data_IF_318926026531
#
_entry.id   IF_318926026531
#
_cell.length_a   1.000
_cell.length_b   1.000
_cell.length_c   1.000
_cell.angle_alpha   90.00
_cell.angle_beta   90.00
_cell.angle_gamma   90.00
#
_symmetry.space_group_name_H-M   'P 1'
#
loop_
_entity.id
_entity.type
_entity.pdbx_description
1 polymer ?
#
# COMPACT_ATOMS: atom_id res chain seq x y z
N UNK A 1 -25.27 -1.64 11.93
CA UNK A 1 -24.46 -2.76 11.31
C UNK A 1 -25.01 -2.70 9.64
N UNK A 2 -24.55 -3.07 9.01
CA UNK A 2 -24.89 -3.27 7.59
C UNK A 2 -24.12 -4.77 7.01
N UNK A 3 -25.30 -5.51 6.30
CA UNK A 3 -25.21 -6.55 5.51
C UNK A 3 -25.51 -6.33 4.24
N UNK A 4 -24.68 -7.73 3.87
CA UNK A 4 -25.12 -8.30 2.10
C UNK A 4 -24.55 -9.66 1.62
N UNK A 5 -25.82 -9.49 0.64
CA UNK A 5 -25.79 -11.30 0.40
C UNK A 5 -24.54 -11.56 -0.23
N UNK A 6 -23.49 -12.45 0.16
CA UNK A 6 -22.39 -12.88 -0.80
C UNK A 6 -22.67 -14.55 -0.48
N UNK A 7 -22.79 -15.36 -1.59
CA UNK A 7 -22.39 -16.84 -1.97
C UNK A 7 -23.40 -17.09 -1.20
N UNK A 8 -24.68 -16.60 -0.82
CA UNK A 8 -26.04 -17.29 -0.28
C UNK A 8 -25.65 -17.01 1.50
N UNK A 9 -24.86 -16.32 1.60
CA UNK A 9 -25.11 -16.25 3.06
C UNK A 9 -25.21 -14.58 3.56
N UNK A 10 -26.05 -14.36 4.61
CA UNK A 10 -25.83 -13.36 4.84
C UNK A 10 -24.23 -12.38 5.85
N UNK A 11 -23.54 -11.85 5.48
CA UNK A 11 -22.32 -10.93 5.66
C UNK A 11 -22.20 -9.74 6.27
N UNK A 12 -22.14 -9.66 7.73
CA UNK A 12 -21.84 -8.76 8.46
C UNK A 12 -20.34 -7.98 8.03
N UNK A 13 -20.38 -6.50 7.91
CA UNK A 13 -19.78 -5.64 7.06
C UNK A 13 -19.57 -3.94 7.84
N UNK A 14 -18.57 -3.60 7.56
CA UNK A 14 -18.53 -2.00 7.93
C UNK A 14 -17.67 -1.35 7.38
N UNK A 15 -17.94 -0.22 6.23
CA UNK A 15 -17.34 0.75 5.81
C UNK A 15 -17.22 2.06 6.98
N UNK A 16 -15.58 2.58 7.13
CA UNK A 16 -15.35 3.67 7.74
C UNK A 16 -14.07 4.26 7.10
N UNK A 17 -13.47 5.15 7.76
CA UNK A 17 -12.43 5.94 7.34
C UNK A 17 -13.24 6.98 6.04
N UNK A 18 -12.40 7.67 4.53
CA UNK A 18 -12.77 8.81 3.88
C UNK A 18 -12.91 8.26 2.75
N UNK A 19 -14.17 8.25 2.22
CA UNK A 19 -14.37 7.59 0.73
C UNK A 19 -13.65 8.24 -0.34
N UNK A 20 -12.55 7.61 -0.86
CA UNK A 20 -11.34 8.06 -2.08
C UNK A 20 -10.24 7.66 -1.50
N UNK A 21 -10.25 7.76 -0.49
CA UNK A 21 -8.50 6.96 1.03
C UNK A 21 -8.37 5.73 0.05
N UNK A 22 -7.01 5.53 0.06
CA UNK A 22 -6.21 4.59 0.03
C UNK A 22 -7.24 3.37 0.43
N UNK A 23 -7.41 2.50 0.02
CA UNK A 23 -8.29 1.28 -0.14
C UNK A 23 -7.98 0.20 0.58
N UNK A 24 -8.37 -0.16 1.67
CA UNK A 24 -7.76 -1.51 2.55
C UNK A 24 -8.57 -2.58 3.07
N UNK A 25 -8.64 -3.56 2.65
CA UNK A 25 -9.84 -4.69 3.36
C UNK A 25 -8.81 -5.05 4.45
N UNK A 26 -9.57 -5.23 5.89
CA UNK A 26 -9.15 -6.60 6.44
C UNK A 26 -9.91 -7.64 7.08
N UNK A 27 -8.93 -8.37 6.89
CA UNK A 27 -9.16 -10.20 7.34
C UNK A 27 -9.04 -10.44 8.95
N UNK A 28 -10.30 -11.05 9.32
CA UNK A 28 -9.79 -11.30 10.70
C UNK A 28 -8.95 -12.67 11.57
N UNK A 29 -8.78 -12.43 12.20
CA UNK A 29 -8.17 -13.72 13.14
C UNK A 29 -9.48 -14.47 13.06
N UNK A 30 -9.01 -16.45 13.72
CA UNK A 30 -10.00 -17.42 14.02
C UNK A 30 -10.62 -16.83 15.33
N UNK A 31 -11.65 -16.87 15.72
CA UNK A 31 -12.81 -16.42 16.69
C UNK A 31 -12.31 -15.24 17.02
N UNK A 32 -12.77 -14.39 16.09
CA UNK A 32 -12.68 -12.98 16.56
C UNK A 32 -13.89 -12.64 15.27
N UNK A 33 -14.37 -11.16 15.31
CA UNK A 33 -15.32 -10.47 14.40
C UNK A 33 -14.11 -9.25 13.91
N UNK A 34 -15.02 -8.84 13.67
CA UNK A 34 -14.31 -6.98 12.59
C UNK A 34 -13.97 -6.04 13.89
N UNK A 35 -14.14 -5.86 15.20
CA UNK A 35 -14.19 -5.42 16.29
C UNK A 35 -12.60 -5.32 16.16
N UNK A 36 -11.78 -5.98 16.14
CA UNK A 36 -10.40 -6.60 16.41
C UNK A 36 -9.55 -5.45 15.56
N UNK A 37 -9.95 -4.29 14.67
CA UNK A 37 -9.44 -3.53 13.65
C UNK A 37 -9.86 -1.94 13.98
N UNK A 38 -10.71 -2.03 15.01
CA UNK A 38 -11.99 -0.57 15.12
C UNK A 38 -10.56 0.25 15.84
N UNK A 39 -9.71 0.45 16.63
CA UNK A 39 -8.40 1.24 16.73
C UNK A 39 -7.38 1.22 16.14
N UNK A 40 -7.36 0.41 15.22
CA UNK A 40 -6.42 0.75 14.18
C UNK A 40 -6.74 1.28 13.03
N UNK A 41 -8.13 1.50 12.95
CA UNK A 41 -8.93 1.96 11.74
C UNK A 41 -8.86 3.39 12.41
N UNK A 42 -9.26 3.26 13.45
CA UNK A 42 -9.28 5.01 14.15
C UNK A 42 -7.74 5.89 13.85
N UNK A 43 -7.24 4.91 13.99
CA UNK A 43 -5.19 5.38 13.80
C UNK A 43 -4.74 5.51 12.25
N UNK A 44 -5.25 4.91 11.28
CA UNK A 44 -5.28 5.25 10.11
C UNK A 44 -5.81 6.46 9.42
N UNK A 45 -7.21 7.12 10.20
CA UNK A 45 -7.74 8.33 10.30
C UNK A 45 -8.51 8.77 8.85
N UNK A 46 -8.39 9.46 8.13
CA UNK A 46 -8.76 10.13 7.07
C UNK A 46 -7.73 9.60 5.71
N UNK A 47 -6.79 8.90 6.09
CA UNK A 47 -5.97 8.28 4.94
C UNK A 47 -6.56 7.10 4.16
N UNK A 48 -7.32 6.19 4.60
CA UNK A 48 -7.78 5.49 4.23
C UNK A 48 -8.98 5.29 4.25
N UNK A 49 -9.71 4.43 2.93
CA UNK A 49 -11.28 3.67 2.92
C UNK A 49 -11.18 2.38 3.34
N UNK A 50 -12.10 1.83 4.25
CA UNK A 50 -11.53 0.93 5.38
C UNK A 50 -12.59 0.01 5.13
N UNK A 51 -12.59 -1.21 5.11
CA UNK A 51 -13.65 -2.45 4.78
C UNK A 51 -13.18 -3.78 6.06
N UNK A 52 -14.00 -3.59 7.00
CA UNK A 52 -13.85 -4.87 7.89
C UNK A 52 -14.79 -5.44 7.18
N UNK A 53 -15.33 -6.96 7.76
CA UNK A 53 -16.07 -7.81 8.08
C UNK A 53 -15.83 -9.31 8.70
N UNK A 54 -17.21 -9.04 9.18
CA UNK A 54 -16.94 -10.84 9.56
C UNK A 54 -16.98 -11.90 9.20
N UNK A 55 -15.84 -12.45 9.09
CA UNK A 55 -15.78 -13.92 8.41
C UNK A 55 -16.90 -15.00 8.59
N UNK A 56 -17.12 -15.85 7.74
CA UNK A 56 -17.90 -16.98 7.73
C UNK A 56 -18.06 -17.54 9.31
N UNK A 57 -19.36 -17.65 9.56
CA UNK A 57 -19.58 -18.05 10.87
C UNK A 57 -18.89 -17.81 12.04
N UNK A 58 -18.17 -16.61 12.27
CA UNK A 58 -17.83 -15.36 12.93
C UNK A 58 -19.11 -14.21 13.17
N UNK A 59 -18.73 -13.47 14.35
CA UNK A 59 -19.59 -12.67 14.76
C UNK A 59 -21.00 -12.70 14.03
N UNK A 60 -21.37 -11.62 13.19
CA UNK A 60 -22.80 -11.32 12.89
C UNK A 60 -22.92 -11.81 11.68
N UNK A 61 -22.12 -12.77 11.22
CA UNK A 61 -22.36 -13.42 9.12
C UNK A 61 -22.74 -14.34 9.69
N UNK A 62 -23.88 -14.82 9.02
CA UNK A 62 -24.37 -16.25 8.57
C UNK A 62 -23.65 -17.37 8.71
N UNK A 63 -23.36 -18.61 9.67
CA UNK A 63 -23.63 -19.51 9.60
C UNK A 63 -23.71 -20.87 8.72
N UNK A 64 -22.44 -20.97 8.19
CA UNK A 64 -23.01 -22.86 7.37
C UNK A 64 -22.36 -23.74 7.74
N UNK A 65 -23.10 -25.07 6.83
CA UNK A 65 -22.28 -26.16 7.48
C UNK A 65 -20.51 -26.26 7.45
N UNK A 66 -20.20 -27.17 8.54
CA UNK A 66 -18.77 -27.36 7.83
C UNK A 66 -19.17 -28.68 7.31
N UNK A 67 -17.52 -28.98 6.90
CA UNK A 67 -16.17 -28.22 6.90
C UNK A 67 -16.39 -27.34 6.04
N UNK A 68 -15.38 -25.79 6.32
CA UNK A 68 -15.07 -24.77 5.13
C UNK A 68 -13.71 -25.48 4.82
N UNK A 69 -13.41 -24.92 3.57
CA UNK A 69 -12.29 -24.84 2.88
C UNK A 69 -11.37 -23.23 2.74
N UNK A 70 -10.24 -23.03 2.52
CA UNK A 70 -9.61 -22.24 2.27
C UNK A 70 -9.85 -21.55 1.11
N UNK A 71 -10.59 -21.97 -0.14
CA UNK A 71 -10.90 -21.48 -1.26
C UNK A 71 -12.37 -21.15 -0.93
N UNK A 72 -13.23 -21.37 0.33
CA UNK A 72 -14.70 -21.51 0.48
C UNK A 72 -14.48 -19.83 0.88
N UNK A 73 -13.40 -19.98 1.87
CA UNK A 73 -13.30 -18.04 2.64
C UNK A 73 -12.92 -17.13 2.06
N UNK A 74 -11.87 -17.53 0.68
CA UNK A 74 -11.61 -16.36 -0.52
C UNK A 74 -12.41 -16.04 -1.35
N UNK A 75 -13.33 -17.18 -1.79
CA UNK A 75 -14.90 -16.59 -2.32
C UNK A 75 -15.69 -15.95 -1.44
N UNK A 76 -15.47 -15.57 -0.20
CA UNK A 76 -16.40 -14.88 0.00
C UNK A 76 -16.30 -13.93 0.45
N UNK A 77 -14.35 -13.37 0.72
CA UNK A 77 -13.77 -11.99 0.75
C UNK A 77 -13.80 -11.46 -0.70
N UNK A 78 -13.92 -12.33 -1.81
CA UNK A 78 -13.77 -11.46 -2.80
C UNK A 78 -15.24 -11.39 -3.57
N UNK A 79 -16.42 -12.43 -3.11
CA UNK A 79 -17.60 -12.07 -3.45
C UNK A 79 -18.11 -10.81 -2.52
N UNK A 80 -17.73 -10.20 -1.37
CA UNK A 80 -17.97 -9.22 -0.58
C UNK A 80 -17.47 -7.94 -1.42
N UNK A 81 -16.25 -8.11 -1.83
CA UNK A 81 -16.12 -7.20 -2.66
C UNK A 81 -16.53 -6.50 -4.09
N UNK A 82 -16.88 -8.00 -4.84
CA UNK A 82 -17.67 -8.11 -5.76
C UNK A 82 -19.15 -7.10 -5.85
N UNK A 83 -19.87 -8.01 -4.14
CA UNK A 83 -21.21 -7.55 -3.81
C UNK A 83 -21.14 -5.87 -4.01
N UNK A 84 -20.32 -5.80 -3.28
CA UNK A 84 -20.12 -4.11 -2.68
C UNK A 84 -19.97 -3.14 -3.81
N UNK A 85 -19.19 -3.68 -4.89
CA UNK A 85 -18.28 -2.58 -6.16
C UNK A 85 -17.64 -2.44 -5.22
N UNK A 86 -16.19 -2.99 -4.56
CA UNK A 86 -15.63 -2.26 -3.75
C UNK A 86 -14.29 -2.73 -4.62
N UNK A 87 -13.64 -1.65 -5.55
CA UNK A 87 -12.15 -1.84 -5.89
C UNK A 87 -11.69 -2.34 -5.59
N UNK A 88 -10.27 -3.14 -6.19
CA UNK A 88 -9.11 -3.08 -5.68
C UNK A 88 -8.71 -2.16 -4.82
N UNK A 89 -7.14 -3.10 -3.58
CA UNK A 89 -6.98 -2.09 -2.80
C UNK A 89 -5.60 -3.15 -2.37
N UNK A 90 -5.18 -2.50 -1.31
CA UNK A 90 -4.18 -3.24 -0.26
C UNK A 90 -5.14 -4.54 0.79
N UNK A 91 -4.60 -5.58 1.08
CA UNK A 91 -5.16 -6.73 2.09
C UNK A 91 -4.62 -6.73 3.06
N UNK A 92 -5.26 -6.49 4.25
CA UNK A 92 -4.27 -6.69 5.78
C UNK A 92 -5.21 -7.54 6.33
N UNK A 93 -5.07 -9.13 6.55
CA UNK A 93 -4.52 -10.39 6.66
C UNK A 93 -4.15 -11.20 8.31
N UNK A 94 -4.93 -11.06 9.44
CA UNK A 94 -4.46 -11.37 10.81
C UNK A 94 -4.63 -12.69 10.59
N UNK A 95 -3.43 -14.16 10.69
CA UNK A 95 -3.59 -15.17 11.28
C UNK A 95 -4.28 -16.02 10.15
N UNK A 96 -5.72 -16.32 10.50
CA UNK A 96 -6.61 -17.18 9.35
C UNK A 96 -6.64 -15.90 8.28
N UNK A 97 -7.05 -14.91 8.59
CA UNK A 97 -6.98 -13.97 7.56
C UNK A 97 -6.01 -13.54 7.04
N UNK A 98 -4.57 -13.61 7.63
CA UNK A 98 -3.58 -13.58 6.39
C UNK A 98 -3.14 -14.81 5.71
N UNK A 99 -3.87 -16.15 5.79
CA UNK A 99 -4.17 -17.36 4.34
C UNK A 99 -5.01 -16.77 4.02
N UNK A 100 -6.19 -16.00 4.17
CA UNK A 100 -7.20 -15.91 3.31
C UNK A 100 -6.60 -14.78 2.19
N UNK A 101 -6.01 -13.91 2.94
CA UNK A 101 -5.65 -13.00 1.83
C UNK A 101 -4.00 -13.33 1.15
N UNK A 102 -3.25 -14.16 1.65
CA UNK A 102 -2.19 -14.79 0.51
C UNK A 102 -3.19 -15.66 -0.96
N UNK A 103 -4.68 -16.50 -0.25
CA UNK A 103 -5.20 -17.17 -1.32
C UNK A 103 -5.86 -16.28 -2.48
N UNK A 104 -6.45 -14.69 -2.14
CA UNK A 104 -7.56 -14.04 -2.52
C UNK A 104 -5.99 -13.32 -3.62
N UNK A 105 -4.73 -12.95 -3.01
CA UNK A 105 -3.59 -12.95 -4.16
C UNK A 105 -3.25 -13.95 -5.25
N UNK A 106 -2.94 -15.16 -5.08
CA UNK A 106 -2.59 -15.97 -5.42
C UNK A 106 -3.77 -16.62 -6.56
N UNK A 107 -5.38 -16.12 -6.43
CA UNK A 107 -6.39 -16.33 -6.92
C UNK A 107 -6.17 -14.82 -7.97
N UNK A 108 -6.06 -14.15 -7.67
CA UNK A 108 -6.19 -12.43 -8.82
C UNK A 108 -5.46 -11.73 -8.45
N UNK A 109 -4.15 -11.78 -8.79
CA UNK A 109 -2.65 -11.60 -8.95
C UNK A 109 -2.98 -9.72 -8.81
N UNK A 110 -3.81 -9.58 -10.02
CA UNK A 110 -4.10 -8.13 -10.87
C UNK A 110 -4.92 -7.07 -10.07
N UNK A 111 -5.43 -7.88 -9.05
CA UNK A 111 -6.77 -6.61 -8.14
C UNK A 111 -6.06 -6.29 -7.16
N UNK A 112 -5.03 -6.74 -6.33
CA UNK A 112 -4.48 -6.28 -5.71
C UNK A 112 -3.12 -5.27 -5.22
N UNK A 113 -3.51 -4.25 -4.42
CA UNK A 113 -2.03 -3.65 -4.85
C UNK A 113 -0.38 -3.80 -3.59
N UNK A 114 -1.28 -4.08 -2.64
CA UNK A 114 -0.52 -4.14 -1.62
C UNK A 114 -0.72 -5.51 -0.72
N UNK A 115 -0.13 -5.75 0.44
CA UNK A 115 -0.29 -7.03 1.10
C UNK A 115 0.28 -6.94 2.90
N UNK A 116 -0.13 -6.65 3.59
CA UNK A 116 -0.11 -6.90 5.16
C UNK A 116 -0.50 -7.77 5.70
N UNK A 117 0.41 -8.51 5.60
CA UNK A 117 0.75 -10.48 7.06
C UNK A 117 1.06 -10.05 7.91
N UNK A 118 -0.16 -10.18 9.26
CA UNK A 118 0.07 -10.14 10.30
C UNK A 118 -0.32 -11.37 10.94
N UNK A 119 1.02 -11.94 12.01
CA UNK A 119 0.85 -12.96 12.61
C UNK A 119 -0.11 -13.98 12.04
N UNK A 120 1.05 -14.48 11.34
CA UNK A 120 0.36 -15.58 10.07
C UNK A 120 1.26 -16.68 9.56
N UNK A 121 1.16 -17.52 8.55
CA UNK A 121 2.03 -18.24 8.14
C UNK A 121 1.36 -18.97 6.83
N UNK A 122 2.31 -19.18 5.96
CA UNK A 122 1.59 -20.03 4.84
C UNK A 122 1.15 -21.45 5.10
N UNK A 123 1.54 -21.70 6.24
CA UNK A 123 0.53 -22.91 6.64
C UNK A 123 0.95 -23.30 8.10
N UNK A 124 -0.19 -22.97 8.93
CA UNK A 124 -0.24 -22.84 10.72
C UNK A 124 -1.00 -24.30 11.13
N UNK A 125 -0.28 -24.24 12.16
CA UNK A 125 -0.34 -25.37 13.02
C UNK A 125 0.00 -27.00 12.02
N UNK A 126 -0.90 -27.74 12.70
CA UNK A 126 -0.72 -29.07 12.27
C UNK A 126 -2.20 -30.21 11.91
N UNK A 127 -2.27 -31.05 10.98
CA UNK A 127 -3.55 -31.57 11.11
C UNK A 127 -4.20 -31.92 12.31
N UNK A 128 -3.00 -32.89 13.29
CA UNK A 128 -3.53 -33.38 14.59
C UNK A 128 -3.79 -32.47 15.52
N UNK A 129 -3.18 -30.82 15.62
CA UNK A 129 -3.45 -30.27 16.58
C UNK A 129 -4.72 -29.55 15.89
N UNK A 130 -5.44 -29.42 14.80
CA UNK A 130 -6.20 -28.73 14.51
C UNK A 130 -7.27 -30.12 14.81
N UNK A 131 -7.38 -30.99 14.37
CA UNK A 131 -8.66 -31.99 14.72
C UNK A 131 -8.87 -31.93 15.99
N UNK A 132 -7.73 -31.88 17.08
CA UNK A 132 -8.18 -32.51 18.95
C UNK A 132 -8.63 -30.67 19.69
N UNK A 133 -8.47 -29.85 18.14
CA UNK A 133 -9.21 -28.49 18.49
C UNK A 133 -10.78 -28.85 18.17
N UNK A 134 -10.86 -28.79 16.83
CA UNK A 134 -12.12 -29.22 16.44
C UNK A 134 -13.05 -30.32 17.41
N UNK A 135 -12.71 -31.15 17.33
CA UNK A 135 -12.99 -32.48 18.54
C UNK A 135 -13.94 -31.52 20.13
N UNK A 136 -12.49 -30.84 20.39
CA UNK A 136 -12.69 -29.80 21.60
C UNK A 136 -14.23 -29.11 21.99
N UNK A 137 -14.11 -28.31 20.47
CA UNK A 137 -14.66 -27.21 20.44
C UNK A 137 -16.56 -27.61 20.01
N UNK A 138 -16.17 -29.29 19.38
CA UNK A 138 -17.71 -30.01 19.22
C UNK A 138 -18.40 -30.34 20.45
N UNK A 139 -17.55 -30.66 20.92
CA UNK A 139 -17.82 -31.63 22.34
C UNK A 139 -18.32 -30.50 23.88
N UNK A 140 -17.72 -29.29 24.00
CA UNK A 140 -17.54 -27.97 25.04
C UNK A 140 -18.20 -26.63 24.40
N UNK A 141 -18.34 -26.46 23.11
CA UNK A 141 -18.28 -25.21 22.12
C UNK A 141 -17.08 -24.71 22.53
N UNK A 142 -17.06 -23.01 21.93
CA UNK A 142 -15.83 -22.69 21.43
C UNK A 142 -15.03 -22.31 23.36
N UNK A 143 -16.35 -22.01 23.98
CA UNK A 143 -16.14 -21.40 25.42
C UNK A 143 -15.37 -22.67 26.31
N UNK A 144 -15.09 -23.72 25.40
CA UNK A 144 -14.13 -25.04 26.11
C UNK A 144 -12.62 -24.79 26.04
N UNK A 145 -12.60 -24.24 25.04
CA UNK A 145 -11.08 -24.15 24.57
C UNK A 145 -11.02 -22.06 24.54
N UNK A 146 -11.59 -21.16 24.98
CA UNK A 146 -11.58 -19.94 24.96
C UNK A 146 -10.01 -19.41 26.15
N UNK A 147 -9.90 -20.05 27.10
CA UNK A 147 -8.82 -19.58 28.27
C UNK A 147 -7.72 -19.82 27.61
N UNK A 148 -7.71 -21.05 26.82
CA UNK A 148 -6.71 -21.43 26.21
C UNK A 148 -6.18 -20.56 25.51
N UNK A 149 -7.25 -20.07 24.22
CA UNK A 149 -6.67 -19.48 23.36
C UNK A 149 -5.85 -18.23 23.52
N UNK A 150 -7.29 -17.25 24.49
CA UNK A 150 -7.07 -16.16 25.22
C UNK A 150 -5.50 -16.06 25.51
N UNK A 151 -4.94 -16.81 26.27
CA UNK A 151 -3.89 -17.09 27.01
C UNK A 151 -2.68 -16.99 25.81
N UNK A 152 -2.99 -17.44 24.47
CA UNK A 152 -1.86 -17.59 23.05
C UNK A 152 -1.91 -15.82 22.11
N UNK A 153 -3.01 -15.41 22.91
CA UNK A 153 -3.56 -14.17 22.12
C UNK A 153 -2.84 -12.74 22.57
N UNK A 154 -2.45 -12.86 23.64
CA UNK A 154 -2.22 -11.89 24.47
C UNK A 154 -0.57 -11.54 25.10
N UNK A 155 -0.02 -10.71 25.10
CA UNK A 155 1.61 -10.54 25.86
C UNK A 155 0.98 -10.83 27.57
N UNK A 156 2.09 -11.51 28.03
CA UNK A 156 1.54 -11.15 29.58
C UNK A 156 1.44 -9.57 30.16
N UNK A 157 2.18 -8.69 29.25
CA UNK A 157 1.38 -7.17 29.92
C UNK A 157 0.19 -7.08 29.93
N UNK A 158 -0.05 -7.12 28.50
CA UNK A 158 -1.04 -7.18 28.12
C UNK A 158 -2.52 -7.47 28.93
N UNK A 159 -2.61 -9.24 29.62
CA UNK A 159 -3.23 -10.01 30.48
C UNK A 159 -3.28 -9.06 32.06
N UNK A 160 -1.89 -8.65 32.19
CA UNK A 160 -2.04 -7.86 33.67
C UNK A 160 -2.84 -6.51 33.50
N UNK A 161 -1.92 -5.17 32.61
CA UNK A 161 -2.72 -4.23 32.41
C UNK A 161 -3.70 -4.01 31.96
N UNK A 162 -4.74 -4.66 31.52
CA UNK A 162 -6.11 -4.70 31.21
C UNK A 162 -6.49 -6.13 31.00
N UNK A 163 -7.03 -6.75 32.41
CA UNK A 163 -7.93 -7.74 32.76
C UNK A 163 -9.36 -7.52 31.92
N UNK A 164 -9.63 -6.50 32.46
CA UNK A 164 -11.08 -6.27 31.51
C UNK A 164 -11.54 -6.05 30.17
N UNK A 165 -10.65 -5.70 29.20
CA UNK A 165 -10.35 -5.80 28.12
C UNK A 165 -9.92 -7.58 27.44
N UNK A 166 -9.40 -7.85 28.48
CA UNK A 166 -9.19 -9.82 28.31
C UNK A 166 -10.45 -10.48 28.35
N UNK A 167 -11.22 -10.17 29.75
CA UNK A 167 -12.34 -10.72 29.83
C UNK A 167 -13.24 -10.23 28.66
N UNK A 168 -13.62 -9.20 28.26
CA UNK A 168 -13.91 -9.17 26.65
C UNK A 168 -13.84 -9.78 25.86
N UNK A 169 -12.22 -9.56 25.18
CA UNK A 169 -11.92 -10.88 24.12
C UNK A 169 -12.22 -12.20 24.34
N UNK A 170 -12.23 -12.59 25.78
CA UNK A 170 -12.39 -13.84 25.73
C UNK A 170 -13.72 -14.19 25.51
N UNK A 171 -14.60 -13.47 25.72
CA UNK A 171 -16.13 -13.28 26.14
C UNK A 171 -17.00 -13.17 24.40
N UNK A 172 -16.06 -12.12 23.48
CA UNK A 172 -16.42 -12.81 22.32
C UNK A 172 -15.97 -13.71 21.55
N UNK A 173 -14.81 -14.50 21.83
CA UNK A 173 -14.42 -15.34 21.63
C UNK A 173 -15.22 -16.83 21.91
N UNK A 174 -15.76 -16.83 23.30
CA UNK A 174 -16.76 -17.71 23.69
C UNK A 174 -18.09 -18.14 23.10
N UNK A 175 -18.41 -17.08 22.88
CA UNK A 175 -19.93 -16.35 21.72
C UNK A 175 -19.74 -17.12 19.87
N UNK A 176 -18.67 -17.05 19.43
CA UNK A 176 -18.65 -17.48 18.26
C UNK A 176 -18.78 -19.09 18.20
N UNK A 177 -19.72 -19.21 17.14
CA UNK A 177 -20.67 -20.19 16.51
C UNK A 177 -19.61 -21.50 16.68
N UNK A 178 -19.76 -22.75 17.51
CA UNK A 178 -19.30 -23.75 16.98
C UNK A 178 -18.76 -24.23 15.84
N UNK A 179 -20.44 -24.46 15.33
CA UNK A 179 -19.99 -25.18 13.76
C UNK A 179 -19.00 -24.06 12.73
N UNK A 180 -18.88 -22.17 13.03
CA UNK A 180 -18.65 -21.51 12.47
C UNK A 180 -16.58 -21.77 12.78
N UNK A 181 -16.32 -21.92 14.35
CA UNK A 181 -15.15 -22.05 13.99
C UNK A 181 -14.23 -23.31 14.15
N UNK A 182 -15.47 -24.46 14.43
CA UNK A 182 -14.98 -25.76 13.57
C UNK A 182 -14.51 -25.69 12.32
N UNK A 183 -15.31 -25.32 11.24
CA UNK A 183 -15.15 -25.08 10.14
C UNK A 183 -14.17 -24.46 9.90
N UNK A 184 -13.80 -23.29 10.03
CA UNK A 184 -12.55 -22.42 9.89
C UNK A 184 -10.76 -23.09 10.46
N UNK A 185 -11.14 -23.73 11.55
CA UNK A 185 -9.79 -25.24 11.91
C UNK A 185 -9.83 -26.16 10.82
N UNK A 186 -10.59 -26.69 10.15
CA UNK A 186 -11.02 -27.77 9.03
C UNK A 186 -9.92 -26.64 7.70
N UNK A 187 -10.77 -25.68 7.09
CA UNK A 187 -9.68 -25.07 6.65
C UNK A 187 -8.46 -24.67 6.91
N UNK A 188 -8.08 -24.46 7.77
CA UNK A 188 -6.58 -24.05 8.61
C UNK A 188 -5.98 -25.67 8.62
N UNK A 189 -6.60 -26.66 8.62
CA UNK A 189 -5.69 -27.72 9.08
C UNK A 189 -5.26 -28.32 7.30
N UNK A 190 -6.19 -27.93 6.61
CA UNK A 190 -5.77 -28.32 4.99
C UNK A 190 -5.05 -27.41 4.10
N UNK A 191 -4.78 -26.68 4.66
CA UNK A 191 -4.40 -25.13 4.20
C UNK A 191 -2.81 -25.37 3.77
N UNK A 192 -2.41 -25.16 3.19
CA UNK A 192 -0.70 -25.14 2.67
C UNK A 192 -0.85 -24.12 1.60
N UNK A 193 -0.12 -23.18 1.52
CA UNK A 193 -0.31 -22.19 0.48
C UNK A 193 1.61 -22.09 0.08
N UNK A 194 2.58 -22.74 1.03
CA UNK A 194 4.08 -22.59 0.94
C UNK A 194 4.62 -22.08 -0.47
N UNK A 195 3.90 -23.00 -1.37
CA UNK A 195 4.03 -22.74 -2.70
C UNK A 195 3.84 -21.65 -3.59
N UNK A 196 2.19 -21.23 -3.19
CA UNK A 196 1.42 -19.85 -4.00
C UNK A 196 2.40 -19.18 -2.72
N UNK A 197 2.52 -19.11 -1.81
CA UNK A 197 3.39 -17.91 -1.36
C UNK A 197 4.48 -17.02 -1.78
N UNK A 198 5.43 -18.30 -2.68
CA UNK A 198 6.57 -17.88 -4.03
C UNK A 198 6.23 -17.19 -4.80
N UNK A 199 4.73 -17.36 -5.04
CA UNK A 199 4.19 -16.67 -6.16
C UNK A 199 3.97 -14.89 -6.10
N UNK A 200 3.93 -14.74 -5.07
CA UNK A 200 3.20 -13.50 -4.34
C UNK A 200 3.75 -12.37 -4.82
N UNK A 201 4.01 -11.53 -5.73
CA UNK A 201 4.65 -10.50 -6.74
C UNK A 201 4.04 -9.06 -6.10
N UNK A 202 3.09 -8.90 -5.23
CA UNK A 202 2.83 -7.55 -4.62
C UNK A 202 3.48 -7.32 -3.61
N UNK A 203 3.65 -5.91 -3.36
CA UNK A 203 4.58 -5.67 -2.30
C UNK A 203 4.08 -5.95 -0.97
N UNK A 204 4.70 -6.69 -0.12
CA UNK A 204 4.56 -7.36 0.97
C UNK A 204 4.77 -7.08 2.53
N UNK A 205 4.29 -6.53 3.19
CA UNK A 205 4.82 -6.87 4.57
C UNK A 205 4.49 -7.59 5.58
N UNK A 206 5.20 -8.38 6.24
CA UNK A 206 4.95 -9.63 7.08
C UNK A 206 5.51 -8.80 8.64
N UNK A 207 4.24 -8.87 9.77
CA UNK A 207 4.33 -8.74 10.60
C UNK A 207 4.21 -9.49 12.38
N UNK A 208 5.01 -9.71 12.74
CA UNK A 208 4.58 -10.69 14.18
C UNK A 208 4.79 -10.21 15.47
N UNK A 209 3.67 -10.27 16.60
CA UNK A 209 3.67 -10.14 17.72
C UNK A 209 5.36 -10.96 18.24
N UNK A 210 6.48 -10.11 18.94
CA UNK A 210 7.36 -11.02 19.94
C UNK A 210 7.33 -11.50 20.54
N UNK A 211 6.13 -12.02 21.05
CA UNK A 211 5.22 -12.62 22.30
C UNK A 211 4.11 -13.65 21.31
N UNK A 212 4.53 -13.70 20.13
CA UNK A 212 2.98 -14.32 19.84
C UNK A 212 3.62 -16.20 19.90
N UNK A 213 2.50 -16.71 20.56
CA UNK A 213 2.32 -18.31 20.88
C UNK A 213 1.23 -19.00 19.95
N UNK A 214 0.93 -18.29 18.69
CA UNK A 214 -0.17 -19.35 17.95
C UNK A 214 0.51 -19.09 16.69
N UNK A 215 1.12 -18.19 16.19
CA UNK A 215 1.74 -18.39 15.33
C UNK A 215 3.46 -17.42 15.36
N UNK A 216 4.48 -18.66 16.15
CA UNK A 216 5.41 -18.16 16.60
C UNK A 216 6.14 -17.16 15.42
N UNK A 217 7.25 -16.35 16.18
CA UNK A 217 8.51 -15.43 14.69
C UNK A 217 8.85 -16.31 14.35
N UNK A 218 9.27 -17.14 14.43
CA UNK A 218 10.67 -18.27 13.48
C UNK A 218 9.44 -18.69 12.61
N UNK A 219 8.03 -18.96 12.66
CA UNK A 219 7.24 -19.24 11.72
C UNK A 219 6.90 -18.14 10.93
N UNK A 220 6.36 -17.23 11.44
CA UNK A 220 6.24 -16.31 10.41
C UNK A 220 7.46 -15.31 9.56
N UNK A 221 8.55 -15.00 10.18
CA UNK A 221 9.60 -14.92 9.63
C UNK A 221 9.63 -16.33 8.71
N UNK A 222 9.64 -17.33 8.82
CA UNK A 222 10.33 -18.53 7.22
C UNK A 222 8.93 -18.12 6.26
N UNK A 223 7.78 -17.85 6.66
CA UNK A 223 6.89 -17.69 5.21
C UNK A 223 7.24 -16.08 4.72
N UNK A 224 7.65 -15.40 5.79
CA UNK A 224 8.66 -13.83 4.69
C UNK A 224 9.46 -14.65 4.03
N UNK A 225 10.24 -15.31 4.14
CA UNK A 225 11.50 -15.34 3.36
C UNK A 225 10.82 -16.03 2.05
N UNK A 226 9.81 -16.54 2.06
CA UNK A 226 8.91 -17.67 1.35
C UNK A 226 8.62 -16.28 -0.09
N UNK A 227 8.18 -14.89 0.12
CA UNK A 227 7.61 -13.90 -0.40
C UNK A 227 8.82 -13.28 -0.78
N UNK A 228 9.15 -13.45 -2.49
CA UNK A 228 9.84 -12.40 -3.25
C UNK A 228 9.44 -10.46 -2.45
N UNK A 229 10.62 -9.96 -1.93
CA UNK A 229 10.83 -8.34 -1.85
C UNK A 229 9.80 -8.20 -0.60
N UNK A 230 9.32 -9.60 0.50
CA UNK A 230 8.43 -8.80 1.17
C UNK A 230 9.93 -8.44 2.36
N UNK A 231 9.08 -7.48 3.00
CA UNK A 231 9.68 -6.91 4.48
C UNK A 231 9.16 -7.49 5.74
N UNK A 232 10.03 -8.15 6.72
CA UNK A 232 9.86 -8.19 8.18
C UNK A 232 9.99 -6.98 8.99
N UNK A 233 8.99 -7.42 10.01
CA UNK A 233 9.51 -6.40 10.95
C UNK A 233 8.40 -7.37 12.57
N UNK A 234 9.11 -6.75 13.78
CA UNK A 234 8.99 -7.64 14.82
C UNK A 234 7.92 -6.57 15.70
N UNK A 235 6.75 -6.80 16.03
CA UNK A 235 5.88 -5.64 16.83
C UNK A 235 6.70 -6.06 18.38
N UNK A 236 7.48 -5.40 18.72
CA UNK A 236 7.81 -5.64 20.27
C UNK A 236 6.69 -5.09 21.87
N UNK A 237 6.66 -6.30 22.53
CA UNK A 237 5.87 -6.26 23.77
C UNK A 237 4.25 -6.85 23.03
N UNK A 238 3.86 -7.45 21.92
CA UNK A 238 2.74 -7.68 21.26
C UNK A 238 2.34 -9.59 21.28
N UNK A 239 1.60 -9.84 21.87
CA UNK A 239 1.36 -11.44 21.22
C UNK A 239 0.71 -11.45 19.98
N UNK A 240 -0.26 -12.34 19.63
CA UNK A 240 -0.55 -12.63 18.49
C UNK A 240 -2.20 -12.29 17.80
N UNK A 241 -2.73 -11.09 18.64
CA UNK A 241 -3.24 -9.38 18.59
C UNK A 241 -2.83 -8.85 18.25
N UNK A 242 -1.41 -7.93 17.74
CA UNK A 242 -0.98 -6.77 18.16
C UNK A 242 -1.60 -5.86 17.46
N UNK A 243 -3.06 -5.69 17.03
CA UNK A 243 -3.87 -4.90 16.47
C UNK A 243 -4.53 -4.36 17.31
N UNK A 244 -4.58 -5.14 18.87
CA UNK A 244 -5.19 -4.49 19.95
C UNK A 244 -4.09 -4.28 21.45
N UNK A 245 -3.01 -4.74 21.26
CA UNK A 245 -2.44 -4.22 21.82
C UNK A 245 -1.10 -3.13 21.62
N UNK A 246 -1.01 -2.99 19.80
CA UNK A 246 -0.18 -1.70 19.63
C UNK A 246 -0.41 -0.74 18.79
N UNK A 247 -2.13 -0.82 18.39
CA UNK A 247 -2.27 -0.31 17.54
C UNK A 247 -2.27 0.90 16.75
N UNK A 248 -1.31 1.83 17.22
CA UNK A 248 -0.58 3.20 16.83
C UNK A 248 0.63 2.73 16.00
N UNK A 249 1.50 1.69 16.63
CA UNK A 249 2.56 0.74 15.68
C UNK A 249 1.91 -0.01 14.14
N UNK A 250 1.07 -0.58 14.62
CA UNK A 250 0.71 -1.47 14.03
C UNK A 250 -0.32 -0.28 12.37
N UNK A 251 -0.89 0.12 12.98
CA UNK A 251 -1.05 1.69 11.75
C UNK A 251 -0.22 2.34 11.18
N UNK A 252 0.91 2.92 12.08
CA UNK A 252 1.93 3.28 11.46
C UNK A 252 3.04 2.49 10.30
N UNK A 253 2.71 1.11 10.61
CA UNK A 253 3.73 0.38 9.87
C UNK A 253 2.76 -0.15 8.63
N UNK A 254 1.72 -0.25 8.57
CA UNK A 254 0.90 -0.05 7.39
C UNK A 254 0.35 0.91 6.84
N UNK A 255 0.45 2.26 7.08
CA UNK A 255 0.66 3.78 6.65
C UNK A 255 1.78 3.99 5.71
N UNK A 256 2.98 3.58 6.58
CA UNK A 256 4.28 3.51 5.70
C UNK A 256 4.63 2.58 4.71
N UNK A 257 3.72 1.28 4.69
CA UNK A 257 3.46 0.26 3.65
C UNK A 257 2.87 0.45 2.44
N UNK A 258 1.74 1.43 3.06
CA UNK A 258 1.17 1.88 1.63
C UNK A 258 1.40 3.32 0.80
N UNK A 259 2.33 3.95 1.80
CA UNK A 259 2.70 4.48 0.74
C UNK A 259 4.19 4.43 0.31
N UNK A 260 4.70 3.62 0.64
CA UNK A 260 6.08 2.83 -0.33
C UNK A 260 5.41 1.97 -0.73
N UNK A 261 4.58 1.26 -1.28
CA UNK A 261 3.46 0.39 -2.34
C UNK A 261 2.95 1.96 -3.14
N UNK A 262 2.46 2.99 -3.10
CA UNK A 262 2.05 3.54 -3.62
C UNK A 262 2.83 3.97 -4.42
N UNK A 263 4.31 4.90 -4.20
CA UNK A 263 5.58 4.98 -4.46
C UNK A 263 6.04 3.91 -6.27
N UNK A 264 6.10 2.41 -5.69
CA UNK A 264 6.21 1.46 -6.31
C UNK A 264 5.60 1.30 -7.48
N UNK A 265 4.22 1.49 -7.34
CA UNK A 265 2.93 1.56 -7.95
C UNK A 265 2.70 2.73 -8.64
N UNK A 266 3.26 3.79 -8.42
CA UNK A 266 3.33 4.95 -9.45
C UNK A 266 4.46 4.85 -10.42
N UNK A 267 5.32 4.56 -9.78
CA UNK A 267 6.01 3.47 -11.07
C UNK A 267 6.00 2.96 -12.08
N UNK A 268 4.35 2.54 -12.15
CA UNK A 268 3.61 1.46 -13.23
C UNK A 268 2.53 1.24 -13.67
N UNK A 269 1.85 2.68 -12.74
CA UNK A 269 0.44 2.67 -13.34
C UNK A 269 0.20 3.95 -14.65
N UNK A 270 1.00 4.88 -14.54
CA UNK A 270 0.97 6.39 -15.26
C UNK A 270 1.80 5.63 -16.43
N UNK A 271 1.52 5.42 -17.76
CA UNK A 271 2.33 5.74 -19.09
C UNK A 271 3.48 6.53 -18.98
N UNK A 272 4.86 6.34 -19.30
CA UNK A 272 5.83 6.89 -19.23
C UNK A 272 5.20 8.16 -19.64
N UNK A 273 4.38 8.44 -20.80
CA UNK A 273 4.12 9.62 -21.42
C UNK A 273 3.19 10.18 -20.34
N UNK A 274 1.99 9.62 -19.37
CA UNK A 274 1.29 10.35 -18.58
C UNK A 274 2.12 11.08 -17.47
N UNK A 275 3.27 10.55 -16.60
CA UNK A 275 4.25 11.00 -15.91
C UNK A 275 5.08 12.06 -16.69
N UNK A 276 5.58 12.21 -17.89
CA UNK A 276 5.97 12.91 -18.62
C UNK A 276 5.07 14.29 -18.69
N UNK A 277 4.01 13.87 -19.53
CA UNK A 277 3.22 15.13 -19.37
C UNK A 277 2.61 16.05 -18.20
N UNK A 278 2.57 15.20 -17.43
CA UNK A 278 2.55 15.99 -15.70
C UNK A 278 3.98 16.81 -15.38
N UNK A 279 4.99 16.24 -15.50
CA UNK A 279 6.24 16.18 -15.07
C UNK A 279 6.43 18.03 -16.35
N UNK A 280 6.11 17.64 -17.62
CA UNK A 280 6.54 18.80 -18.58
C UNK A 280 5.53 20.01 -18.66
N UNK A 281 4.28 19.96 -17.99
CA UNK A 281 3.49 20.77 -17.26
C UNK A 281 3.80 21.72 -16.36
N UNK A 282 4.26 20.89 -15.68
CA UNK A 282 4.86 21.39 -14.08
C UNK A 282 5.84 22.44 -14.58
N UNK A 283 7.23 21.71 -15.55
CA UNK A 283 7.80 22.14 -15.14
C UNK A 283 7.95 23.57 -16.45
N UNK A 284 7.32 23.42 -17.85
CA UNK A 284 6.96 24.59 -18.49
C UNK A 284 6.34 25.35 -18.41
N UNK A 285 5.57 25.22 -17.82
CA UNK A 285 3.70 25.47 -17.57
C UNK A 285 2.66 25.02 -18.38
N UNK A 286 1.49 24.89 -18.14
CA UNK A 286 0.14 24.19 -18.89
C UNK A 286 0.18 24.98 -19.97
N UNK A 287 0.00 26.33 -20.34
CA UNK A 287 0.02 26.72 -21.56
C UNK A 287 0.86 27.04 -22.71
N UNK A 288 1.92 26.57 -22.42
CA UNK A 288 3.07 26.37 -23.24
C UNK A 288 2.91 24.68 -23.86
N UNK A 289 2.76 24.02 -22.79
CA UNK A 289 2.63 22.33 -23.19
C UNK A 289 1.37 22.28 -24.21
N UNK A 290 0.41 22.94 -23.77
CA UNK A 290 -0.91 22.63 -24.71
C UNK A 290 -0.68 23.49 -26.08
N UNK A 291 -0.13 24.77 -26.11
CA UNK A 291 0.17 24.90 -27.48
C UNK A 291 1.04 24.02 -28.20
N UNK A 292 1.98 23.66 -27.82
CA UNK A 292 2.79 22.54 -28.55
C UNK A 292 2.57 21.24 -28.73
N UNK A 293 1.41 21.10 -27.77
CA UNK A 293 0.63 19.42 -28.23
C UNK A 293 -0.47 19.65 -28.80
N UNK A 294 -0.97 21.13 -29.12
CA UNK A 294 -1.99 21.57 -30.39
C UNK A 294 -1.00 21.55 -31.42
N UNK A 295 0.19 21.85 -31.95
CA UNK A 295 1.02 21.88 -33.07
C UNK A 295 1.21 20.58 -33.59
N UNK A 296 1.16 19.56 -32.93
CA UNK A 296 1.68 18.22 -33.07
C UNK A 296 0.82 17.39 -34.27
N UNK A 297 1.57 17.06 -35.09
CA UNK A 297 1.38 16.81 -36.67
C UNK A 297 1.48 15.53 -36.67
N UNK A 298 1.05 14.39 -38.02
CA UNK A 298 1.34 12.90 -37.82
C UNK A 298 2.80 13.02 -38.00
N UNK A 299 3.45 13.77 -39.08
CA UNK A 299 4.84 13.61 -38.87
C UNK A 299 5.80 13.16 -37.64
N UNK A 300 5.60 14.33 -36.59
CA UNK A 300 6.65 14.38 -35.31
C UNK A 300 5.69 13.90 -34.14
N UNK A 301 4.82 13.41 -34.36
CA UNK A 301 3.90 12.55 -32.95
C UNK A 301 4.71 11.36 -32.48
N UNK A 302 5.48 10.77 -32.99
CA UNK A 302 6.62 9.51 -32.28
C UNK A 302 7.50 10.38 -32.15
N UNK A 303 8.07 11.13 -32.30
CA UNK A 303 8.96 12.28 -31.70
C UNK A 303 8.74 13.24 -30.24
N UNK A 304 7.61 13.33 -30.41
CA UNK A 304 6.98 14.01 -29.13
C UNK A 304 6.70 13.05 -28.08
N UNK A 305 5.98 11.99 -28.50
CA UNK A 305 5.62 10.36 -27.43
C UNK A 305 7.32 10.16 -26.83
N UNK A 306 8.37 10.15 -27.75
CA UNK A 306 9.89 9.70 -27.20
C UNK A 306 10.12 10.84 -25.92
N UNK A 307 10.30 11.97 -26.54
CA UNK A 307 10.43 13.08 -25.33
C UNK A 307 10.31 13.25 -24.65
N UNK A 308 8.26 12.96 -24.57
CA UNK A 308 7.49 13.06 -23.44
C UNK A 308 7.85 12.15 -22.46
N UNK A 309 8.27 10.69 -22.72
CA UNK A 309 8.24 9.61 -21.87
C UNK A 309 10.08 9.52 -21.42
N UNK A 310 11.15 10.13 -22.25
CA UNK A 310 12.18 9.71 -22.32
C UNK A 310 12.28 11.05 -21.09
N UNK A 311 12.55 12.27 -21.50
CA UNK A 311 13.24 13.30 -20.77
C UNK A 311 12.30 13.44 -19.78
N UNK A 312 11.13 13.92 -20.16
CA UNK A 312 10.32 14.11 -19.03
C UNK A 312 9.49 12.92 -17.73
N UNK A 313 9.25 11.77 -18.62
CA UNK A 313 8.79 10.80 -18.10
C UNK A 313 10.13 9.48 -17.11
N UNK A 314 11.55 10.11 -16.99
CA UNK A 314 12.18 9.35 -16.86
C UNK A 314 13.39 10.28 -16.20
N UNK A 315 13.63 11.28 -16.94
CA UNK A 315 14.72 12.10 -16.40
C UNK A 315 14.49 12.81 -15.47
N UNK A 316 13.07 13.77 -15.69
CA UNK A 316 12.98 14.78 -15.00
C UNK A 316 12.22 14.56 -13.96
N UNK A 317 11.56 13.34 -13.54
CA UNK A 317 10.68 12.91 -12.75
C UNK A 317 11.71 12.10 -12.13
N UNK A 318 12.64 11.64 -11.93
CA UNK A 318 13.43 11.09 -11.41
C UNK A 318 13.86 12.46 -9.86
N UNK A 319 13.88 11.50 -8.61
CA UNK A 319 13.78 11.98 -7.16
C UNK A 319 15.21 12.67 -6.73
N UNK A 320 16.04 12.06 -7.33
CA UNK A 320 17.71 12.34 -7.18
C UNK A 320 18.32 14.03 -7.14
N UNK A 321 17.63 14.20 -8.14
CA UNK A 321 17.73 15.79 -8.12
C UNK A 321 16.57 16.53 -7.94
N UNK A 322 16.95 17.68 -7.14
CA UNK A 322 15.52 18.14 -6.79
C UNK A 322 15.03 19.30 -8.46
N UNK A 323 14.23 19.88 -9.03
CA UNK A 323 13.68 20.61 -9.75
C UNK A 323 14.56 21.49 -9.92
N UNK A 324 15.21 22.10 -8.99
CA UNK A 324 15.77 23.53 -8.91
C UNK A 324 17.30 22.92 -9.40
N UNK A 325 17.83 22.10 -9.02
CA UNK A 325 18.94 21.56 -9.22
C UNK A 325 19.20 21.12 -10.38
N UNK A 326 18.09 20.23 -11.57
CA UNK A 326 18.09 19.84 -12.67
C UNK A 326 17.51 20.89 -13.74
N UNK A 327 17.07 21.83 -13.18
CA UNK A 327 16.71 23.19 -13.99
C UNK A 327 18.57 23.76 -14.24
N UNK A 328 19.15 23.95 -13.32
CA UNK A 328 20.70 24.88 -13.29
C UNK A 328 21.40 23.69 -13.98
N UNK A 329 21.49 22.19 -14.04
CA UNK A 329 22.59 21.11 -14.94
C UNK A 329 21.95 21.41 -16.48
N UNK A 330 20.28 21.47 -17.00
CA UNK A 330 20.03 21.64 -17.83
C UNK A 330 20.19 22.84 -18.90
N UNK A 331 19.72 24.29 -18.00
CA UNK A 331 21.00 24.98 -18.52
C UNK A 331 21.89 25.56 -18.93
N UNK A 332 22.74 24.79 -18.25
CA UNK A 332 24.42 24.64 -18.20
C UNK A 332 24.75 23.97 -19.39
N UNK A 333 23.85 22.85 -20.06
CA UNK A 333 24.33 21.89 -20.78
C UNK A 333 23.64 22.11 -22.33
N UNK A 334 22.34 23.28 -22.33
CA UNK A 334 21.92 23.42 -23.75
C UNK A 334 22.65 24.72 -23.94
N UNK A 335 23.32 25.96 -22.97
CA UNK A 335 24.42 27.00 -23.11
C UNK A 335 25.61 26.57 -24.00
N UNK A 336 25.97 25.39 -22.96
CA UNK A 336 27.10 24.60 -23.38
C UNK A 336 27.29 24.18 -25.04
N UNK A 337 26.20 23.57 -25.64
CA UNK A 337 26.15 23.21 -26.91
C UNK A 337 26.12 24.24 -27.42
N UNK A 338 25.39 25.26 -27.20
CA UNK A 338 24.45 26.18 -28.01
C UNK A 338 23.56 25.91 -28.79
N UNK A 339 22.42 25.79 -27.73
CA UNK A 339 20.98 25.38 -28.05
C UNK A 339 20.24 26.89 -27.23
N UNK A 340 20.38 27.72 -28.24
CA UNK A 340 19.78 29.47 -28.06
C UNK A 340 18.76 29.27 -27.23
N UNK A 341 17.65 28.51 -28.26
CA UNK A 341 16.24 28.72 -28.37
C UNK A 341 15.38 27.77 -26.87
N UNK A 342 16.21 26.87 -26.61
CA UNK A 342 15.94 26.16 -25.46
C UNK A 342 16.77 26.59 -24.36
N UNK A 343 17.81 27.23 -24.41
CA UNK A 343 18.06 28.08 -23.29
C UNK A 343 16.52 29.20 -22.65
N UNK A 344 16.49 29.91 -23.51
CA UNK A 344 15.52 30.61 -23.48
C UNK A 344 14.19 30.05 -23.19
N UNK A 345 13.88 28.85 -23.48
CA UNK A 345 12.54 28.40 -22.75
C UNK A 345 12.97 27.84 -21.31
N UNK A 346 14.07 26.97 -21.18
CA UNK A 346 14.25 26.54 -19.68
C UNK A 346 14.51 27.33 -18.51
N UNK A 347 15.19 29.14 -18.91
CA UNK A 347 15.39 30.35 -18.46
C UNK A 347 14.09 30.62 -17.94
N UNK A 348 12.74 30.24 -18.78
CA UNK A 348 11.62 31.03 -18.61
C UNK A 348 11.05 29.81 -17.62
N UNK A 349 10.99 28.18 -17.90
CA UNK A 349 10.25 27.25 -16.76
C UNK A 349 11.14 27.97 -15.28
N UNK A 350 12.35 28.41 -15.29
CA UNK A 350 13.13 28.49 -13.84
C UNK A 350 11.68 29.03 -13.26
N UNK A 351 10.85 29.58 -12.85
CA UNK A 351 9.59 30.35 -12.38
C UNK A 351 8.82 28.99 -11.79
N UNK A 352 8.90 28.07 -12.20
CA UNK A 352 8.76 26.79 -11.64
C UNK A 352 9.16 25.59 -11.10
N UNK A 353 10.45 26.00 -11.51
CA UNK A 353 11.67 24.68 -11.35
C UNK A 353 12.22 25.68 -9.15
N UNK A 354 12.23 26.51 -9.11
CA UNK A 354 12.76 27.07 -7.98
C UNK A 354 14.21 27.64 -8.45
N UNK A 355 14.78 27.26 -9.73
CA UNK A 355 16.33 28.25 -9.92
C UNK A 355 15.72 29.49 -9.86
N UNK A 356 16.81 30.35 -9.17
CA UNK A 356 16.77 31.62 -9.22
C UNK A 356 17.70 32.16 -10.41
N UNK A 357 17.68 33.83 -10.53
CA UNK A 357 18.56 33.99 -11.74
C UNK A 357 20.15 34.18 -11.26
N UNK A 358 20.23 33.99 -9.74
CA UNK A 358 21.73 33.89 -9.26
C UNK A 358 22.03 32.44 -10.05
N UNK A 359 21.43 31.79 -9.66
CA UNK A 359 21.71 30.10 -10.02
C UNK A 359 22.29 30.23 -11.48
N UNK A 360 21.21 30.89 -12.39
CA UNK A 360 21.66 30.56 -13.52
C UNK A 360 23.08 31.27 -13.95
N UNK A 361 23.53 32.74 -13.46
CA UNK A 361 24.80 33.27 -13.29
C UNK A 361 26.01 32.36 -12.92
N UNK A 362 25.56 31.62 -12.01
CA UNK A 362 26.61 31.09 -11.35
C UNK A 362 26.55 29.60 -12.57
N UNK A 363 26.05 28.87 -12.44
CA UNK A 363 25.77 27.85 -13.85
C UNK A 363 26.48 28.43 -15.01
N UNK A 364 26.53 29.79 -15.63
CA UNK A 364 27.00 30.10 -16.81
C UNK A 364 28.61 30.55 -16.45
N UNK A 365 28.91 30.72 -15.52
CA UNK A 365 30.16 31.43 -14.87
C UNK A 365 30.95 29.60 -15.38
N UNK A 366 30.20 28.59 -14.52
CA UNK A 366 30.86 27.47 -15.09
C UNK A 366 30.98 26.90 -16.52
N UNK A 367 29.66 27.39 -17.36
CA UNK A 367 29.99 27.64 -18.58
C UNK A 367 31.51 27.81 -19.39
N UNK A 368 31.36 29.43 -18.70
CA UNK A 368 32.74 30.01 -19.35
C UNK A 368 33.87 29.39 -19.15
N UNK A 369 34.15 29.13 -18.20
CA UNK A 369 34.94 27.61 -18.17
C UNK A 369 35.87 26.15 -18.93
N UNK A 370 34.47 25.96 -18.53
CA UNK A 370 34.31 24.42 -19.22
C UNK A 370 34.35 24.29 -20.73
N UNK A 371 33.54 25.41 -21.08
CA UNK A 371 32.65 24.84 -22.39
C UNK A 371 33.39 26.22 -23.43
N UNK A 372 33.49 27.28 -22.77
CA UNK A 372 34.41 28.53 -23.22
C UNK A 372 33.53 29.35 -23.27
N UNK A 373 34.21 30.92 -22.82
CA UNK A 373 33.82 32.37 -22.45
C UNK A 373 32.64 32.59 -23.89
N UNK A 374 32.87 32.68 -25.45
CA UNK A 374 31.81 32.72 -26.36
C UNK A 374 30.37 32.18 -25.76
N UNK A 375 30.95 31.02 -25.99
CA UNK A 375 29.62 30.20 -25.50
C UNK A 375 29.06 30.86 -24.31
N UNK A 376 29.03 31.20 -23.34
CA UNK A 376 28.73 31.71 -22.16
C UNK A 376 27.83 33.18 -21.95
N UNK A 377 29.18 33.84 -23.08
CA UNK A 377 28.26 35.12 -23.34
C UNK A 377 27.41 35.31 -24.26
N UNK A 378 27.20 34.44 -25.17
CA UNK A 378 26.07 34.31 -25.84
C UNK A 378 24.43 33.54 -25.06
N UNK A 379 24.71 33.24 -24.53
CA UNK A 379 23.98 32.16 -23.23
C UNK A 379 23.45 33.47 -22.27
N UNK A 380 24.18 34.08 -21.70
CA UNK A 380 24.23 35.28 -20.90
C UNK A 380 23.44 36.44 -21.32
N UNK A 381 23.65 36.92 -22.67
CA UNK A 381 22.59 37.84 -23.67
C UNK A 381 21.44 37.25 -23.50
N UNK A 382 21.08 35.75 -23.79
CA UNK A 382 19.79 35.23 -24.07
C UNK A 382 18.96 35.35 -22.62
N UNK A 383 19.70 35.05 -21.42
CA UNK A 383 19.06 34.77 -20.22
C UNK A 383 18.45 36.40 -19.35
N UNK A 384 19.52 37.48 -19.79
CA UNK A 384 19.13 38.51 -19.72
C UNK A 384 17.89 39.41 -20.26
N UNK A 385 17.96 38.88 -21.57
CA UNK A 385 17.09 39.53 -22.30
C UNK A 385 15.74 38.36 -22.09
N UNK A 386 15.79 37.21 -21.66
CA UNK A 386 14.75 36.41 -20.93
C UNK A 386 14.18 36.54 -19.92
N UNK A 387 14.79 37.16 -18.48
CA UNK A 387 14.48 37.44 -17.19
C UNK A 387 13.63 38.78 -17.45
N UNK A 388 14.22 39.86 -17.94
CA UNK A 388 13.70 41.36 -18.42
C UNK A 388 12.18 41.13 -19.26
N UNK A 389 12.08 40.13 -20.05
CA UNK A 389 10.39 40.08 -20.43
C UNK A 389 9.91 39.23 -19.55
N UNK A 390 10.05 38.27 -18.63
CA UNK A 390 9.80 37.83 -17.64
C UNK A 390 9.13 38.82 -16.46
N UNK A 391 9.86 39.97 -16.07
CA UNK A 391 9.50 41.14 -15.04
C UNK A 391 8.06 41.69 -15.59
N UNK A 392 8.48 42.07 -16.90
CA UNK A 392 7.86 43.31 -17.16
C UNK A 392 6.25 42.50 -17.98
N UNK A 393 6.08 41.04 -18.29
CA UNK A 393 5.15 40.76 -17.87
C UNK A 393 4.24 40.26 -16.91
N UNK A 394 4.88 40.24 -15.45
CA UNK A 394 4.14 40.15 -14.74
C UNK A 394 3.50 41.89 -13.86
N UNK A 395 3.93 43.17 -14.46
CA UNK A 395 3.76 44.36 -14.17
C UNK A 395 2.06 45.21 -15.17
N UNK A 396 1.77 44.18 -16.30
CA UNK A 396 0.59 44.16 -16.69
C UNK A 396 -0.36 42.94 -16.78
N UNK A 397 -0.48 42.42 -15.35
CA UNK A 397 -1.64 41.96 -15.23
C UNK A 397 -2.01 42.09 -13.90
#
# INVERSE_FOLDING_TARGET
MSFVTVNGNAVHYRRSGTPGGRRVLFLNSLGSDLRIWEAVAVELGSRCEILTYDMRGHGLTQVSPAPYTLDLLVDDALGLLDALGWPAGTLVGLSVGGLVAQGMVARDPGRFDALVLMDTAAKIGTAESWNERIAAVEAGGVASVADAVVSRWFSPAFAKEQPASLFGWRTMLAQTSTAGYAGTCAALRDADLTKAAGAISVPTLVLVGDGDLATPPDLVEATARLIPGARFERVAGAGHLPCLERPAEIAGAIAQHLEASSAATAGEGASAFDRGMAVRRAVLGGEHVERATSAITGFDAAFQRLITESAWGTVWSSPRLTRRERSIVTIALLAALGQDDEVAMHVRATRNTGATADDIAEALMHVAIYAGVPAANHAIKIAKTTLSGMTSGEAAR
#
